data_IF_076709923478
#
_entry.id   IF_076709923478
#
_cell.length_a   1.000
_cell.length_b   1.000
_cell.length_c   1.000
_cell.angle_alpha   90.00
_cell.angle_beta   90.00
_cell.angle_gamma   90.00
#
_symmetry.space_group_name_H-M   'P 1'
#
loop_
_entity.id
_entity.type
_entity.pdbx_description
1 polymer ?
#
# COMPACT_ATOMS: atom_id res chain seq x y z
N UNK A 1 19.28 5.96 -23.50
CA UNK A 1 17.82 5.51 -22.81
C UNK A 1 17.94 6.63 -22.57
N UNK A 2 16.30 6.74 -22.44
CA UNK A 2 15.31 7.79 -21.60
C UNK A 2 14.03 7.27 -20.64
N UNK A 3 13.78 8.21 -19.77
CA UNK A 3 12.99 7.85 -18.37
C UNK A 3 11.61 6.67 -18.38
N UNK A 4 11.22 7.40 -20.34
CA UNK A 4 9.82 6.19 -20.23
C UNK A 4 10.58 5.47 -20.91
N UNK A 5 11.27 4.88 -21.48
CA UNK A 5 11.79 3.35 -22.10
C UNK A 5 12.52 2.85 -21.23
N UNK A 6 13.31 3.25 -20.24
CA UNK A 6 13.39 2.34 -18.66
C UNK A 6 12.13 1.89 -18.36
N UNK A 7 11.50 2.65 -18.14
CA UNK A 7 10.25 2.31 -17.24
C UNK A 7 9.71 0.83 -17.87
N UNK A 8 9.07 1.15 -19.48
CA UNK A 8 8.73 0.40 -20.05
C UNK A 8 9.68 -0.99 -20.63
N UNK A 9 11.23 -1.06 -20.20
CA UNK A 9 11.57 -2.31 -20.52
C UNK A 9 11.83 -2.82 -19.31
N UNK A 10 11.43 -2.42 -18.55
CA UNK A 10 12.13 -3.10 -17.05
C UNK A 10 10.22 -3.85 -16.52
N UNK A 11 8.99 -2.83 -17.25
CA UNK A 11 7.92 -3.64 -17.16
C UNK A 11 7.90 -4.92 -18.10
N UNK A 12 8.16 -4.89 -19.08
CA UNK A 12 8.13 -5.88 -20.24
C UNK A 12 9.15 -7.35 -19.36
N UNK A 13 10.01 -6.84 -18.90
CA UNK A 13 11.53 -7.86 -18.77
C UNK A 13 10.06 -8.59 -17.53
N UNK A 14 10.27 -7.80 -16.63
CA UNK A 14 9.48 -8.31 -15.14
C UNK A 14 7.92 -9.64 -16.27
N UNK A 15 7.41 -8.78 -16.69
CA UNK A 15 6.05 -9.36 -17.40
C UNK A 15 6.14 -10.86 -17.82
N UNK A 16 7.61 -10.57 -18.51
CA UNK A 16 8.50 -11.84 -19.53
C UNK A 16 8.75 -13.30 -18.67
N UNK A 17 9.61 -12.36 -17.68
CA UNK A 17 9.95 -13.58 -16.55
C UNK A 17 9.09 -14.35 -15.61
N UNK A 18 8.22 -13.60 -15.59
CA UNK A 18 6.76 -13.41 -14.55
C UNK A 18 5.87 -14.76 -15.09
N UNK A 19 5.79 -14.66 -16.46
CA UNK A 19 4.99 -15.60 -17.55
C UNK A 19 5.85 -17.04 -17.74
N UNK A 20 7.17 -16.99 -17.95
CA UNK A 20 8.15 -18.12 -17.85
C UNK A 20 8.08 -18.71 -16.60
N UNK A 21 8.01 -18.08 -15.67
CA UNK A 21 7.97 -18.69 -13.62
C UNK A 21 7.01 -19.58 -13.92
N UNK A 22 5.30 -18.89 -13.94
CA UNK A 22 4.13 -19.33 -14.46
C UNK A 22 3.91 -20.68 -14.90
N UNK A 23 4.57 -20.24 -16.63
CA UNK A 23 4.66 -22.06 -17.51
C UNK A 23 5.20 -23.24 -17.20
N UNK A 24 7.01 -22.37 -15.61
CA UNK A 24 7.57 -23.68 -15.31
C UNK A 24 6.57 -24.19 -14.05
N UNK A 25 6.62 -23.64 -13.74
CA UNK A 25 5.15 -24.20 -12.48
C UNK A 25 3.64 -24.35 -12.59
N UNK A 26 3.13 -24.32 -13.52
CA UNK A 26 1.80 -24.91 -14.43
C UNK A 26 0.89 -23.73 -12.97
N UNK A 27 1.52 -22.71 -12.93
CA UNK A 27 0.78 -21.69 -11.80
C UNK A 27 -0.40 -20.84 -12.73
N UNK A 28 -1.43 -21.23 -12.67
CA UNK A 28 -2.91 -20.61 -13.24
C UNK A 28 -3.54 -19.74 -12.39
N UNK A 29 -2.69 -19.14 -11.65
CA UNK A 29 -3.55 -17.93 -10.13
C UNK A 29 -3.12 -16.32 -10.82
N UNK A 30 -2.61 -16.16 -12.15
CA UNK A 30 -2.54 -15.15 -13.06
C UNK A 30 -3.42 -15.10 -14.10
N UNK A 31 -3.98 -14.09 -14.43
CA UNK A 31 -4.83 -14.12 -14.98
C UNK A 31 -3.82 -12.76 -16.03
N UNK A 32 -3.04 -13.03 -17.18
CA UNK A 32 -2.06 -12.42 -17.88
C UNK A 32 -3.26 -11.93 -18.77
N UNK A 33 -4.37 -12.00 -19.31
CA UNK A 33 -5.30 -11.05 -20.34
C UNK A 33 -5.40 -10.08 -19.41
N UNK A 34 -5.04 -9.95 -18.33
CA UNK A 34 -5.14 -7.76 -17.67
C UNK A 34 -4.30 -7.80 -17.68
N UNK A 35 -2.91 -8.12 -18.28
CA UNK A 35 -1.67 -7.03 -18.63
C UNK A 35 -1.79 -5.95 -18.69
N UNK A 36 -2.41 -5.79 -20.03
CA UNK A 36 -2.56 -4.39 -19.96
C UNK A 36 -3.10 -3.18 -18.88
N UNK A 37 -3.66 -3.84 -18.12
CA UNK A 37 -4.07 -3.28 -16.79
C UNK A 37 -3.16 -2.50 -15.77
N UNK A 38 -1.91 -3.81 -15.56
CA UNK A 38 -0.72 -3.58 -15.29
C UNK A 38 0.10 -2.67 -15.23
N UNK A 39 0.50 -2.28 -16.39
CA UNK A 39 0.88 -1.04 -17.28
C UNK A 39 0.31 0.65 -16.38
N UNK A 40 -0.71 -0.12 -15.88
CA UNK A 40 -1.87 1.10 -15.48
C UNK A 40 -1.78 1.74 -13.96
N UNK A 41 -1.48 0.33 -13.17
CA UNK A 41 -0.91 -0.23 -11.89
C UNK A 41 -0.07 1.09 -11.37
N UNK A 42 -0.29 1.72 -10.42
CA UNK A 42 0.54 2.54 -9.88
C UNK A 42 1.92 2.16 -9.46
N UNK A 43 1.44 0.87 -8.69
CA UNK A 43 3.27 -0.21 -7.69
C UNK A 43 3.71 -0.69 -9.13
N UNK A 44 3.59 -0.75 -10.07
CA UNK A 44 4.51 -1.74 -11.50
C UNK A 44 5.18 -0.39 -11.61
N UNK A 45 5.05 0.78 -11.16
CA UNK A 45 6.16 2.02 -11.79
C UNK A 45 6.33 2.85 -10.17
N UNK A 46 5.95 2.42 -9.24
CA UNK A 46 6.09 3.14 -8.19
C UNK A 46 7.64 3.62 -7.63
N UNK A 47 8.49 3.17 -7.86
CA UNK A 47 10.10 3.26 -8.04
C UNK A 47 10.47 4.42 -9.22
N UNK A 48 9.95 5.12 -10.47
CA UNK A 48 9.63 5.92 -11.17
C UNK A 48 9.53 7.42 -10.37
N UNK A 49 8.64 6.78 -9.77
CA UNK A 49 8.10 8.13 -9.05
C UNK A 49 8.87 8.87 -7.86
N UNK A 50 10.24 8.35 -7.69
CA UNK A 50 11.34 9.11 -7.21
C UNK A 50 12.68 8.95 -7.85
N UNK A 51 12.74 8.61 -9.25
CA UNK A 51 14.20 8.86 -10.12
C UNK A 51 14.35 10.16 -10.30
N UNK A 52 13.64 11.48 -10.80
CA UNK A 52 14.25 12.86 -10.49
C UNK A 52 14.54 13.36 -8.96
N UNK A 53 14.05 12.81 -8.22
CA UNK A 53 14.81 13.14 -6.93
C UNK A 53 16.32 12.71 -6.35
N UNK A 54 16.70 12.09 -7.03
CA UNK A 54 18.05 11.33 -7.02
C UNK A 54 18.63 11.36 -8.14
N UNK A 55 18.33 11.50 -9.03
CA UNK A 55 19.11 11.47 -10.53
C UNK A 55 19.63 12.99 -10.55
N UNK A 56 19.20 14.08 -10.34
CA UNK A 56 19.03 15.37 -10.79
C UNK A 56 20.95 15.85 -10.84
N UNK A 57 21.85 15.23 -10.76
CA UNK A 57 23.33 15.23 -11.23
C UNK A 57 23.78 14.23 -11.36
N UNK A 58 23.72 13.49 -11.95
CA UNK A 58 24.13 12.35 -12.90
C UNK A 58 24.28 12.13 -14.48
N UNK A 59 25.09 11.43 -14.89
CA UNK A 59 25.40 11.15 -16.43
C UNK A 59 23.80 10.20 -16.14
N UNK A 60 22.71 10.71 -17.23
CA UNK A 60 21.52 10.72 -17.03
C UNK A 60 21.60 8.44 -17.37
N UNK A 61 22.18 8.28 -18.61
CA UNK A 61 22.72 7.36 -19.40
C UNK A 61 22.68 5.95 -18.15
N UNK A 62 23.54 6.12 -16.97
CA UNK A 62 23.77 4.98 -16.04
C UNK A 62 22.65 5.07 -15.09
N UNK A 63 22.05 6.44 -14.93
CA UNK A 63 20.93 6.61 -14.10
C UNK A 63 19.86 5.59 -14.26
N UNK A 64 19.37 5.59 -16.06
CA UNK A 64 18.30 5.21 -16.17
C UNK A 64 18.36 3.29 -15.95
N UNK A 65 19.75 3.41 -16.77
CA UNK A 65 20.20 1.41 -16.19
C UNK A 65 19.60 1.37 -15.05
N UNK A 66 20.57 1.61 -13.81
CA UNK A 66 20.23 1.50 -12.41
C UNK A 66 18.91 1.60 -11.70
N UNK A 67 18.30 2.34 -12.43
CA UNK A 67 16.66 2.58 -11.59
C UNK A 67 15.94 1.41 -13.01
N UNK A 68 16.08 1.12 -14.12
CA UNK A 68 15.31 -0.13 -14.45
C UNK A 68 15.64 -1.65 -13.70
N UNK A 69 17.15 -1.79 -13.04
CA UNK A 69 17.38 -2.86 -12.55
C UNK A 69 16.44 -2.72 -11.60
N UNK A 70 16.91 -1.84 -10.48
CA UNK A 70 15.75 -1.53 -9.31
C UNK A 70 14.30 -1.78 -9.28
N UNK A 71 14.17 -1.23 -10.42
CA UNK A 71 12.45 -1.56 -10.52
C UNK A 71 12.19 -2.65 -10.93
N UNK A 72 12.75 -3.79 -11.67
CA UNK A 72 13.29 -5.19 -11.54
C UNK A 72 12.75 -5.87 -10.44
N UNK A 73 13.93 -5.31 -9.72
CA UNK A 73 13.78 -5.94 -8.33
C UNK A 73 12.51 -5.50 -7.56
N UNK A 74 12.10 -4.55 -7.84
CA UNK A 74 11.09 -4.28 -6.78
C UNK A 74 9.91 -4.87 -7.21
N UNK A 75 9.53 -5.33 -8.77
CA UNK A 75 8.31 -5.94 -8.89
C UNK A 75 8.45 -7.33 -8.74
N UNK A 76 9.52 -8.27 -8.63
CA UNK A 76 9.73 -9.15 -8.10
C UNK A 76 9.86 -9.46 -6.59
N UNK A 77 10.34 -8.58 -5.53
CA UNK A 77 9.20 -8.47 -4.39
C UNK A 77 8.49 -7.95 -4.08
N UNK A 78 7.79 -7.05 -4.43
CA UNK A 78 6.35 -6.80 -4.60
C UNK A 78 5.70 -7.78 -4.91
N UNK A 79 5.40 -8.69 -6.09
CA UNK A 79 4.92 -9.42 -6.10
C UNK A 79 5.13 -11.35 -5.23
N UNK A 80 6.00 -11.29 -4.75
CA UNK A 80 6.57 -11.90 -3.59
C UNK A 80 5.69 -11.55 -2.63
N UNK A 81 5.20 -10.15 -1.96
CA UNK A 81 4.19 -9.83 -0.79
C UNK A 81 3.18 -10.14 -1.07
N UNK A 82 2.77 -9.84 -2.33
CA UNK A 82 1.41 -9.72 -2.57
C UNK A 82 0.86 -11.73 -2.72
N UNK A 83 1.77 -12.28 -3.12
CA UNK A 83 1.50 -13.90 -3.47
C UNK A 83 1.61 -14.29 -2.11
N UNK A 84 2.44 -13.84 -1.17
CA UNK A 84 2.48 -14.39 0.67
C UNK A 84 1.72 -14.12 1.01
N UNK A 85 0.87 -13.16 0.98
CA UNK A 85 -0.31 -12.04 1.58
C UNK A 85 -1.74 -13.57 1.23
N UNK A 86 -1.98 -13.58 0.01
CA UNK A 86 -2.46 -14.81 -0.28
C UNK A 86 -2.57 -15.91 0.57
N UNK A 87 -1.63 -16.60 0.80
CA UNK A 87 -0.95 -17.64 1.26
C UNK A 87 -1.20 -17.76 2.49
N UNK A 88 -0.79 -16.49 3.41
CA UNK A 88 -1.31 -16.06 4.64
C UNK A 88 -2.93 -16.03 4.95
N UNK A 89 -3.43 -15.70 4.07
CA UNK A 89 -5.22 -14.96 3.94
C UNK A 89 -5.57 -16.62 3.84
N UNK A 90 -6.55 -17.03 4.55
CA UNK A 90 -7.00 -18.24 4.33
C UNK A 90 -8.34 -18.33 3.75
N UNK A 91 -8.65 -17.09 2.87
CA UNK A 91 -9.81 -16.96 1.90
C UNK A 91 -8.82 -17.25 0.66
N UNK A 92 -7.68 -17.60 0.06
CA UNK A 92 -7.43 -17.31 -0.94
C UNK A 92 -6.85 -19.08 -1.37
N UNK A 93 -7.67 -19.76 -0.83
CA UNK A 93 -7.41 -21.41 -1.17
C UNK A 93 -5.89 -21.97 -0.26
N UNK A 94 -4.99 -21.36 0.40
CA UNK A 94 -3.82 -21.85 1.22
C UNK A 94 -2.37 -21.72 0.46
N UNK A 95 -1.57 -22.71 0.94
CA UNK A 95 -0.40 -22.63 0.20
C UNK A 95 -0.29 -24.24 -0.89
N UNK A 96 -0.09 -23.90 -2.24
CA UNK A 96 -0.20 -24.97 -2.99
C UNK A 96 1.53 -24.89 -3.21
N UNK A 97 1.80 -25.96 -4.02
CA UNK A 97 3.50 -26.24 -4.22
C UNK A 97 3.99 -25.00 -5.57
N UNK A 98 2.87 -25.14 -6.30
CA UNK A 98 3.29 -24.31 -7.40
C UNK A 98 3.43 -23.22 -6.79
N UNK A 99 2.39 -22.15 -6.11
CA UNK A 99 2.45 -21.04 -5.32
C UNK A 99 3.58 -20.77 -4.65
N UNK A 100 4.20 -21.98 -3.69
CA UNK A 100 5.30 -22.07 -2.57
C UNK A 100 6.78 -21.73 -3.51
N UNK A 101 6.87 -22.52 -4.84
CA UNK A 101 8.10 -22.66 -5.76
C UNK A 101 8.13 -20.90 -6.47
N UNK A 102 6.82 -20.33 -6.89
CA UNK A 102 6.75 -19.31 -7.43
C UNK A 102 7.33 -18.67 -6.56
N UNK A 103 6.64 -18.33 -4.99
CA UNK A 103 7.45 -17.47 -4.27
C UNK A 103 8.89 -17.01 -3.85
N UNK A 104 9.22 -18.15 -3.80
CA UNK A 104 10.87 -18.88 -3.30
C UNK A 104 11.31 -17.82 -5.09
N UNK A 105 10.99 -18.23 -6.05
CA UNK A 105 11.72 -17.53 -7.33
C UNK A 105 11.92 -16.35 -7.36
N UNK A 106 10.61 -15.51 -7.22
CA UNK A 106 10.39 -14.17 -7.06
C UNK A 106 11.83 -13.55 -6.18
N UNK A 107 11.03 -14.33 -4.82
CA UNK A 107 12.40 -13.61 -3.71
C UNK A 107 13.68 -13.35 -4.09
N UNK A 108 14.10 -15.14 -4.76
CA UNK A 108 15.71 -15.53 -5.55
C UNK A 108 16.43 -13.91 -6.09
N UNK A 109 14.99 -14.11 -7.25
CA UNK A 109 15.20 -12.92 -8.40
C UNK A 109 15.68 -11.38 -7.99
N UNK A 110 14.44 -11.13 -6.65
CA UNK A 110 15.10 -9.61 -6.54
C UNK A 110 16.16 -9.70 -5.36
N UNK A 111 16.52 -10.56 -4.78
CA UNK A 111 17.62 -10.37 -4.24
C UNK A 111 18.83 -10.42 -4.63
N UNK A 112 19.06 -11.33 -6.13
CA UNK A 112 20.41 -11.58 -7.10
C UNK A 112 20.15 -10.26 -7.14
N UNK A 113 19.58 -9.62 -7.96
CA UNK A 113 19.47 -8.49 -8.33
C UNK A 113 20.07 -7.20 -7.21
N UNK A 114 19.64 -7.10 -6.18
CA UNK A 114 19.84 -6.19 -5.24
C UNK A 114 21.27 -6.37 -4.31
N UNK A 115 22.21 -7.90 -4.74
CA UNK A 115 23.14 -7.81 -4.13
C UNK A 115 24.63 -7.95 -5.03
N UNK A 116 23.89 -8.06 -6.56
CA UNK A 116 24.72 -6.92 -7.44
C UNK A 116 24.46 -5.68 -7.53
N UNK A 117 23.77 -5.29 -7.14
CA UNK A 117 23.82 -3.62 -7.11
C UNK A 117 24.63 -3.23 -5.57
N UNK A 118 24.54 -3.74 -4.35
CA UNK A 118 25.18 -3.94 -2.56
C UNK A 118 25.97 -4.47 -2.48
N UNK A 119 27.22 -3.94 -1.85
CA UNK A 119 28.20 -5.09 -1.32
C UNK A 119 27.89 -5.08 -0.22
N UNK A 120 28.33 -6.06 0.46
CA UNK A 120 27.76 -6.78 2.10
C UNK A 120 28.20 -6.06 2.97
N UNK A 121 28.90 -5.03 2.71
CA UNK A 121 29.08 -4.03 3.91
C UNK A 121 28.15 -2.87 3.51
N UNK A 122 27.36 -2.62 2.75
CA UNK A 122 26.53 -1.55 2.53
C UNK A 122 25.40 -0.76 3.60
N UNK A 123 24.80 0.29 3.67
CA UNK A 123 24.25 0.21 4.60
C UNK A 123 22.40 -0.01 4.88
N UNK A 124 22.48 -0.48 3.22
CA UNK A 124 21.05 -0.70 2.42
C UNK A 124 20.83 -2.09 3.52
N UNK A 125 21.37 -3.52 4.10
CA UNK A 125 21.14 -4.62 4.51
C UNK A 125 20.33 -4.20 5.66
N UNK A 126 20.96 -3.07 6.44
CA UNK A 126 20.47 -2.77 7.72
C UNK A 126 18.94 -2.20 7.47
N UNK A 127 18.70 -1.59 6.51
CA UNK A 127 17.61 -1.06 6.48
C UNK A 127 16.58 -1.95 5.56
N UNK A 128 17.04 -2.95 5.05
CA UNK A 128 16.21 -3.86 4.97
C UNK A 128 15.66 -4.88 5.86
N UNK A 129 16.91 -5.28 6.48
CA UNK A 129 16.11 -5.91 7.48
C UNK A 129 15.14 -5.06 8.89
N UNK A 130 15.47 -3.74 8.79
CA UNK A 130 14.70 -3.05 9.36
C UNK A 130 13.05 -2.89 8.87
N UNK A 131 13.15 -2.79 8.14
CA UNK A 131 11.84 -2.63 7.24
C UNK A 131 10.97 -3.87 6.73
N UNK A 132 11.62 -5.06 6.74
CA UNK A 132 11.03 -6.44 7.22
C UNK A 132 10.46 -6.69 8.67
N UNK A 133 11.58 -6.12 9.05
CA UNK A 133 11.38 -6.44 10.68
C UNK A 133 9.70 -5.64 11.06
N UNK A 134 9.60 -4.69 10.64
CA UNK A 134 8.32 -3.24 10.95
C UNK A 134 7.47 -3.57 10.24
N UNK A 135 7.73 -4.09 8.76
CA UNK A 135 6.55 -5.05 7.90
C UNK A 135 5.73 -6.74 8.86
N UNK A 136 6.88 -7.81 9.46
CA UNK A 136 6.48 -8.14 9.73
C UNK A 136 5.31 -8.19 11.45
N UNK A 137 6.14 -7.07 11.69
CA UNK A 137 5.92 -7.12 13.29
C UNK A 137 4.48 -6.34 13.41
N UNK A 138 3.97 -5.46 11.70
CA UNK A 138 2.68 -4.96 11.56
C UNK A 138 1.58 -6.27 11.19
N UNK A 139 2.09 -6.54 10.16
CA UNK A 139 0.92 -7.85 9.64
C UNK A 139 0.82 -8.78 10.75
N UNK A 140 1.62 -9.29 12.00
CA UNK A 140 1.10 -9.68 13.22
C UNK A 140 0.28 -9.40 14.21
N UNK A 141 0.84 -7.77 14.46
CA UNK A 141 0.06 -7.53 14.77
C UNK A 141 -1.91 -7.27 14.51
N UNK A 142 -1.75 -6.69 13.62
CA UNK A 142 -3.35 -6.61 12.87
C UNK A 142 -3.92 -7.91 12.81
N UNK A 143 -3.22 -8.99 12.28
CA UNK A 143 -3.99 -10.14 12.10
C UNK A 143 -3.78 -10.56 14.35
N UNK A 144 -3.12 -10.56 14.83
CA UNK A 144 -3.30 -10.65 15.85
C UNK A 144 -4.38 -10.29 16.92
N UNK A 145 -4.95 -9.02 16.58
CA UNK A 145 -5.40 -8.26 17.35
C UNK A 145 -7.02 -7.62 16.98
N UNK A 146 -7.29 -7.63 15.32
CA UNK A 146 -8.08 -7.11 15.03
C UNK A 146 -8.96 -7.84 13.94
N UNK A 147 -8.52 -9.30 13.91
CA UNK A 147 -9.24 -10.39 13.49
C UNK A 147 -9.71 -11.17 14.21
N UNK A 148 -11.02 -11.95 14.08
CA UNK A 148 -12.07 -12.78 14.20
C UNK A 148 -12.72 -12.12 15.68
N UNK A 149 -11.74 -11.30 16.57
CA UNK A 149 -12.55 -10.99 17.71
C UNK A 149 -12.31 -9.39 17.82
N UNK A 150 -13.01 -8.70 17.97
CA UNK A 150 -13.40 -6.92 18.21
C UNK A 150 -12.50 -6.31 19.54
N UNK A 151 -11.57 -5.39 19.24
CA UNK A 151 -11.32 -4.85 19.98
C UNK A 151 -10.63 -3.39 19.79
N UNK A 152 -11.12 -2.46 20.63
CA UNK A 152 -10.78 -0.80 20.29
C UNK A 152 -9.38 -0.72 19.20
N UNK A 153 -9.65 0.32 18.47
CA UNK A 153 -8.05 0.17 17.60
C UNK A 153 -7.93 2.23 17.69
N UNK A 154 -6.97 2.07 18.07
CA UNK A 154 -6.78 3.76 18.20
C UNK A 154 -5.79 3.96 16.96
N UNK A 155 -5.68 5.33 16.79
CA UNK A 155 -5.40 5.98 15.74
C UNK A 155 -3.78 5.67 16.03
N UNK A 156 -3.05 6.24 16.77
CA UNK A 156 -1.78 5.55 17.27
C UNK A 156 -1.62 3.97 16.75
N UNK A 157 -1.69 3.18 17.38
CA UNK A 157 -2.05 1.64 16.71
C UNK A 157 -2.20 1.62 15.13
N UNK A 158 -3.12 2.17 14.56
CA UNK A 158 -3.52 2.47 13.37
C UNK A 158 -2.37 3.13 12.16
N UNK A 159 -1.79 3.58 12.95
CA UNK A 159 -0.56 4.53 11.55
C UNK A 159 0.54 3.57 11.93
N UNK A 160 1.02 2.90 13.24
CA UNK A 160 2.04 2.29 13.21
C UNK A 160 2.18 0.69 12.44
N UNK A 161 0.77 0.66 12.43
CA UNK A 161 0.43 -0.93 11.66
C UNK A 161 0.27 -0.45 10.06
N UNK A 162 -0.47 0.39 9.74
CA UNK A 162 -0.10 1.00 7.98
C UNK A 162 0.75 1.10 7.79
N UNK A 163 1.78 2.42 8.26
CA UNK A 163 2.85 2.66 7.67
C UNK A 163 4.18 1.13 8.38
N UNK A 164 3.76 0.29 8.69
CA UNK A 164 4.85 -0.64 9.08
C UNK A 164 4.52 -1.42 7.60
N UNK A 165 2.75 -2.16 7.04
CA UNK A 165 2.55 -2.66 6.26
C UNK A 165 3.57 -2.10 4.98
N UNK A 166 3.52 -1.06 4.40
CA UNK A 166 4.44 0.21 3.77
C UNK A 166 5.89 -0.05 4.00
N UNK A 167 6.19 -0.74 4.82
CA UNK A 167 7.49 -0.98 4.93
C UNK A 167 8.65 -1.05 4.06
N UNK A 168 8.18 -2.48 3.42
CA UNK A 168 9.18 -2.62 2.49
C UNK A 168 8.79 -1.82 0.97
N UNK A 169 7.90 -1.08 0.78
CA UNK A 169 7.97 -0.72 -0.24
C UNK A 169 8.79 0.91 -0.11
N UNK A 170 9.13 1.03 0.87
CA UNK A 170 10.26 2.06 1.18
C UNK A 170 11.91 1.88 0.85
N UNK A 171 12.00 0.51 1.02
CA UNK A 171 13.39 -0.34 0.60
C UNK A 171 14.07 0.29 -0.88
N UNK A 172 13.18 0.62 -1.61
CA UNK A 172 13.56 0.59 -3.03
C UNK A 172 14.09 1.99 -3.70
N UNK A 173 13.17 2.64 -2.37
CA UNK A 173 13.53 4.16 -2.37
C UNK A 173 14.66 4.46 -2.10
N UNK A 174 14.94 3.64 -0.71
CA UNK A 174 16.46 3.96 0.26
C UNK A 174 17.66 3.32 -1.09
N UNK A 175 17.51 2.23 -1.58
CA UNK A 175 17.76 1.74 -2.71
C UNK A 175 18.51 2.91 -3.65
N UNK A 176 17.79 3.48 -4.22
CA UNK A 176 17.74 4.66 -5.24
C UNK A 176 18.68 5.46 -4.95
N UNK A 177 18.22 6.10 -3.96
CA UNK A 177 19.00 7.12 -2.36
C UNK A 177 20.59 7.02 -2.63
N UNK A 178 20.45 5.36 -2.06
CA UNK A 178 21.49 5.12 -2.02
C UNK A 178 23.02 4.95 -3.12
N UNK A 179 22.55 4.44 -4.37
CA UNK A 179 23.08 4.66 -5.48
C UNK A 179 23.13 5.69 -5.83
N UNK A 180 22.50 6.28 -6.09
CA UNK A 180 22.67 7.96 -6.25
C UNK A 180 23.14 8.94 -5.46
N UNK A 181 23.69 8.52 -4.47
CA UNK A 181 25.09 8.79 -3.39
C UNK A 181 24.12 10.29 -2.77
N UNK A 182 22.72 10.01 -2.98
CA UNK A 182 21.72 10.74 -1.60
C UNK A 182 21.18 10.43 -0.36
N UNK A 183 22.00 9.84 0.44
CA UNK A 183 21.15 9.56 1.63
C UNK A 183 20.83 10.72 2.43
N UNK A 184 20.74 12.15 2.01
CA UNK A 184 20.12 13.10 2.72
C UNK A 184 18.38 12.94 2.51
N UNK A 185 18.16 12.20 0.95
CA UNK A 185 16.48 11.82 0.74
C UNK A 185 16.20 10.89 1.56
N UNK A 186 16.86 9.81 2.37
CA UNK A 186 16.34 8.73 2.77
C UNK A 186 14.97 9.09 3.95
N UNK A 187 15.44 9.76 4.69
CA UNK A 187 14.39 10.06 5.71
C UNK A 187 13.17 10.71 5.18
N UNK A 188 13.50 12.22 4.52
CA UNK A 188 12.17 12.83 4.06
C UNK A 188 11.21 12.01 2.73
N UNK A 189 12.01 11.30 1.97
CA UNK A 189 11.34 10.66 1.68
C UNK A 189 10.65 9.01 2.22
N UNK A 190 11.07 8.70 2.76
CA UNK A 190 10.66 7.29 3.96
C UNK A 190 9.75 7.93 4.75
N UNK A 191 9.45 9.46 5.20
CA UNK A 191 8.18 9.92 5.86
C UNK A 191 7.50 10.12 5.40
N UNK A 192 7.49 10.42 3.70
CA UNK A 192 6.41 10.87 2.98
C UNK A 192 5.77 9.85 2.44
N UNK A 193 6.43 8.76 2.42
CA UNK A 193 5.78 7.58 1.95
C UNK A 193 4.59 6.85 3.11
N UNK A 194 5.40 6.89 4.62
CA UNK A 194 4.33 6.74 5.77
C UNK A 194 3.42 7.84 5.58
N UNK A 195 3.33 8.66 5.30
CA UNK A 195 2.36 9.33 5.47
C UNK A 195 0.88 8.98 4.44
N UNK A 196 1.81 8.77 3.35
CA UNK A 196 0.70 8.51 1.94
C UNK A 196 0.07 7.49 2.31
N UNK A 197 0.69 6.12 2.95
CA UNK A 197 0.57 5.07 2.71
C UNK A 197 -0.79 4.43 3.99
N UNK A 198 -0.54 5.56 5.40
CA UNK A 198 -1.45 5.95 6.23
C UNK A 198 -2.99 6.35 5.31
N UNK A 199 -2.36 7.05 4.63
CA UNK A 199 -4.30 7.68 3.48
C UNK A 199 -4.03 6.61 3.31
N UNK A 200 -3.24 6.20 2.44
CA UNK A 200 -3.82 5.15 1.09
C UNK A 200 -4.59 3.98 2.00
N UNK A 201 -4.18 3.29 3.25
CA UNK A 201 -5.19 1.79 3.63
C UNK A 201 -5.94 2.69 4.17
N UNK A 202 -6.03 3.61 4.90
CA UNK A 202 -7.73 4.34 5.14
C UNK A 202 -8.36 4.70 4.38
N UNK A 203 -8.65 5.00 3.27
CA UNK A 203 -8.81 4.78 1.75
C UNK A 203 -9.66 3.46 1.35
N UNK A 204 -8.94 2.55 1.65
CA UNK A 204 -8.98 1.49 1.15
C UNK A 204 -9.95 0.41 1.84
N UNK A 205 -9.67 0.48 3.53
CA UNK A 205 -10.72 0.52 4.53
C UNK A 205 -11.73 1.21 4.13
N UNK A 206 -12.04 2.01 3.63
CA UNK A 206 -13.23 2.91 3.52
C UNK A 206 -13.99 1.90 2.30
N UNK A 207 -13.15 1.41 1.34
CA UNK A 207 -14.02 0.58 0.02
C UNK A 207 -14.04 -0.79 0.22
N UNK A 208 -13.28 -1.22 1.23
CA UNK A 208 -13.68 -2.41 1.22
C UNK A 208 -14.09 -2.97 2.93
N UNK A 209 -14.46 -2.28 3.70
CA UNK A 209 -15.29 -1.94 5.09
C UNK A 209 -16.21 -3.34 5.22
N UNK A 210 -17.00 -3.63 3.85
CA UNK A 210 -18.19 -4.53 4.07
C UNK A 210 -17.42 -5.85 3.67
N UNK A 211 -16.41 -5.90 3.11
CA UNK A 211 -15.64 -7.35 3.17
C UNK A 211 -15.12 -8.12 3.99
N UNK A 212 -14.18 -6.75 4.62
CA UNK A 212 -13.35 -6.68 6.08
C UNK A 212 -14.78 -7.23 7.15
N UNK A 213 -15.46 -6.35 7.40
CA UNK A 213 -16.28 -6.90 8.54
C UNK A 213 -17.42 -7.93 7.80
N UNK A 214 -17.32 -8.28 7.08
CA UNK A 214 -18.06 -9.86 7.10
C UNK A 214 -16.94 -11.22 7.32
N UNK A 215 -15.51 -10.81 7.05
CA UNK A 215 -14.46 -11.49 7.03
C UNK A 215 -14.39 -11.84 8.80
N UNK A 216 -14.69 -10.50 9.42
CA UNK A 216 -14.17 -10.29 10.78
C UNK A 216 -12.84 -9.63 11.35
N UNK A 217 -12.23 -8.62 10.09
CA UNK A 217 -11.50 -7.95 9.81
C UNK A 217 -11.57 -6.56 10.38
N UNK A 218 -11.50 -6.13 11.69
CA UNK A 218 -12.10 -5.63 12.10
C UNK A 218 -10.77 -3.84 11.85
N UNK A 219 -11.09 -2.92 10.33
CA UNK A 219 -10.27 -1.92 10.16
C UNK A 219 -10.38 -1.06 11.28
N UNK A 220 -9.40 0.29 11.09
CA UNK A 220 -9.99 1.41 12.00
C UNK A 220 -10.90 1.75 12.03
N UNK A 221 -11.69 2.10 10.79
CA UNK A 221 -12.69 2.35 10.59
C UNK A 221 -13.84 1.87 11.19
N UNK A 222 -14.35 0.68 10.72
CA UNK A 222 -15.08 -0.03 11.67
C UNK A 222 -15.06 0.13 12.90
N UNK A 223 -13.86 -0.16 13.56
CA UNK A 223 -13.86 0.11 15.30
C UNK A 223 -14.20 0.85 15.38
N UNK A 224 -14.13 2.44 14.60
CA UNK A 224 -14.63 3.87 15.02
C UNK A 224 -15.98 3.64 14.90
N UNK A 225 -16.83 2.87 14.07
CA UNK A 225 -18.46 2.82 13.71
C UNK A 225 -18.58 1.56 15.18
N UNK A 226 -17.95 0.94 15.47
CA UNK A 226 -18.95 -0.20 16.20
C UNK A 226 -18.45 0.96 17.47
N UNK A 227 -17.57 1.44 18.02
CA UNK A 227 -17.30 2.24 19.53
C UNK A 227 -18.25 3.23 19.34
N UNK A 228 -18.66 4.09 18.30
CA UNK A 228 -19.24 5.19 18.24
C UNK A 228 -20.69 4.96 18.75
N UNK A 229 -20.80 3.67 18.05
CA UNK A 229 -22.33 2.93 18.61
C UNK A 229 -22.63 2.16 19.58
N UNK A 230 -21.56 2.19 20.25
CA UNK A 230 -21.11 0.73 21.36
C UNK A 230 -21.97 -0.52 21.16
N UNK A 231 -21.56 -0.91 19.85
CA UNK A 231 -21.71 -2.40 19.37
C UNK A 231 -20.41 -3.71 19.50
N UNK A 232 -19.79 -3.25 20.68
CA UNK A 232 -18.45 -4.23 21.12
C UNK A 232 -19.17 -5.28 21.34
N UNK A 233 -19.66 -5.61 21.89
CA UNK A 233 -20.77 -6.99 22.52
C UNK A 233 -21.18 -7.68 20.86
N UNK A 234 -22.36 -6.93 20.31
CA UNK A 234 -22.78 -7.45 18.87
C UNK A 234 -21.99 -8.07 18.41
N UNK A 235 -21.02 -7.09 17.80
CA UNK A 235 -20.47 -8.02 16.86
C UNK A 235 -19.63 -9.22 17.29
N UNK A 236 -19.58 -9.02 18.07
CA UNK A 236 -18.91 -10.58 18.91
C UNK A 236 -19.80 -11.72 19.29
N UNK A 237 -21.11 -11.25 18.66
CA UNK A 237 -22.24 -12.34 19.35
C UNK A 237 -22.16 -13.14 17.78
N UNK A 238 -23.13 -13.96 18.08
CA UNK A 238 -24.18 -14.66 16.88
C UNK A 238 -25.51 -13.86 16.17
N UNK A 239 -25.44 -13.02 17.34
CA UNK A 239 -26.72 -11.86 16.74
C UNK A 239 -26.01 -10.90 16.29
N UNK A 240 -25.02 -11.00 15.57
CA UNK A 240 -23.98 -9.35 15.08
C UNK A 240 -25.09 -8.72 14.06
N UNK A 241 -24.74 -7.22 14.12
CA UNK A 241 -25.67 -6.44 13.06
C UNK A 241 -25.06 -7.04 11.40
N UNK A 242 -26.01 -7.31 10.60
CA UNK A 242 -26.03 -7.45 9.06
C UNK A 242 -25.23 -6.03 8.96
N UNK A 243 -24.36 -6.27 7.93
CA UNK A 243 -22.82 -5.50 6.93
C UNK A 243 -23.94 -4.33 6.70
N UNK A 244 -24.90 -3.89 6.04
CA UNK A 244 -26.31 -3.22 5.53
C UNK A 244 -26.24 -2.04 6.75
N UNK A 245 -26.77 -2.86 8.19
CA UNK A 245 -26.66 -1.75 9.36
C UNK A 245 -25.43 -1.13 9.53
N UNK A 246 -24.10 -2.00 9.45
CA UNK A 246 -23.13 -1.15 9.66
C UNK A 246 -22.63 -0.44 8.59
N UNK A 247 -23.07 -0.59 7.45
CA UNK A 247 -23.17 0.30 6.58
C UNK A 247 -23.76 2.02 6.16
N UNK A 248 -25.06 1.87 7.01
CA UNK A 248 -25.74 2.79 7.27
C UNK A 248 -25.35 3.67 8.71
N UNK A 249 -24.39 2.57 9.78
CA UNK A 249 -23.85 3.45 10.42
C UNK A 249 -22.31 4.52 10.29
N UNK A 250 -21.90 3.78 9.25
CA UNK A 250 -20.51 4.47 8.76
C UNK A 250 -20.93 5.65 7.52
N UNK A 251 -22.10 5.61 6.97
CA UNK A 251 -22.31 6.95 6.02
C UNK A 251 -23.00 7.67 6.20
N UNK A 252 -23.82 7.02 7.59
CA UNK A 252 -24.98 8.36 8.14
C UNK A 252 -24.13 9.15 9.33
N UNK A 253 -23.68 8.10 10.20
CA UNK A 253 -22.85 9.58 11.49
C UNK A 253 -21.63 10.27 11.73
N UNK A 254 -21.07 10.43 9.95
CA UNK A 254 -19.95 10.81 9.21
C UNK A 254 -18.41 10.28 9.72
N UNK A 255 -18.69 9.45 10.06
CA UNK A 255 -17.31 8.62 10.15
C UNK A 255 -16.67 8.14 9.41
N UNK A 256 -17.36 8.20 7.92
CA UNK A 256 -16.60 7.88 6.72
C UNK A 256 -16.40 9.94 6.27
N UNK A 257 -16.58 10.31 6.59
CA UNK A 257 -16.06 11.72 6.42
C UNK A 257 -15.06 12.02 7.06
N UNK A 258 -15.24 11.62 8.74
CA UNK A 258 -14.07 11.54 9.61
C UNK A 258 -12.59 10.67 9.13
N UNK A 259 -12.57 9.55 8.90
CA UNK A 259 -11.65 8.85 7.94
C UNK A 259 -11.01 9.79 6.63
N UNK A 260 -11.95 10.39 5.61
CA UNK A 260 -11.15 10.75 4.56
C UNK A 260 -10.33 12.33 5.19
N UNK A 261 -11.08 12.73 6.55
CA UNK A 261 -10.39 13.95 6.96
C UNK A 261 -9.06 13.31 7.48
N UNK A 262 -8.85 12.33 8.04
CA UNK A 262 -6.96 11.96 8.94
C UNK A 262 -6.69 11.61 6.93
N UNK A 263 -7.10 10.92 6.02
CA UNK A 263 -6.69 10.89 4.93
C UNK A 263 -5.80 12.19 4.14
N UNK A 264 -6.68 13.21 4.14
CA UNK A 264 -6.57 14.71 3.34
C UNK A 264 -4.91 15.25 4.50
N UNK A 265 -5.28 15.22 5.65
CA UNK A 265 -3.98 15.60 6.57
C UNK A 265 -3.09 14.78 6.51
N UNK A 266 -2.83 13.49 6.34
CA UNK A 266 -1.84 12.78 6.47
C UNK A 266 -0.84 13.40 4.63
N UNK A 267 -2.01 13.04 3.68
CA UNK A 267 -1.48 13.47 2.28
C UNK A 267 -0.71 15.18 2.38
N UNK A 268 -0.98 15.76 3.34
CA UNK A 268 -0.85 17.19 3.21
C UNK A 268 0.67 16.77 4.11
N UNK A 269 1.11 16.28 4.83
CA UNK A 269 2.49 16.10 5.58
C UNK A 269 2.78 15.37 4.45
N UNK A 270 2.67 14.53 3.71
CA UNK A 270 3.46 13.99 2.60
C UNK A 270 4.10 14.91 1.94
N UNK A 271 3.38 15.76 1.09
CA UNK A 271 4.16 17.12 0.40
C UNK A 271 4.55 17.99 1.07
N UNK A 272 4.00 18.06 2.71
CA UNK A 272 4.99 19.07 3.04
C UNK A 272 6.73 18.83 2.99
N UNK A 273 6.85 17.00 3.63
CA UNK A 273 7.81 16.47 4.16
C UNK A 273 8.76 16.52 2.81
N UNK A 274 8.51 16.62 1.34
CA UNK A 274 8.64 16.45 0.29
C UNK A 274 8.54 18.35 -0.51
N UNK A 275 8.62 19.13 0.35
CA UNK A 275 8.52 20.13 -0.05
C UNK A 275 9.49 20.93 -1.40
N UNK A 276 10.56 21.01 -0.20
CA UNK A 276 11.70 21.58 -1.01
C UNK A 276 13.01 20.48 -1.79
N UNK A 277 12.22 19.05 -2.17
CA UNK A 277 12.46 17.59 -2.87
C UNK A 277 11.77 17.96 -4.47
N UNK A 278 12.75 17.69 -5.52
CA UNK A 278 12.19 18.08 -6.86
C UNK A 278 11.76 16.43 -7.18
N UNK A 279 10.19 15.79 -7.08
CA UNK A 279 10.06 14.98 -6.98
C UNK A 279 8.90 15.16 -7.77
N UNK A 280 8.61 15.83 -8.66
CA UNK A 280 7.09 16.14 -9.49
C UNK A 280 6.05 15.21 -9.73
N UNK A 281 6.78 13.87 -9.97
CA UNK A 281 5.75 12.40 -10.07
C UNK A 281 5.11 12.09 -9.11
N UNK A 282 5.83 12.13 -7.78
CA UNK A 282 5.70 11.48 -6.24
C UNK A 282 4.63 12.50 -5.65
N UNK A 283 5.33 13.83 -6.02
CA UNK A 283 4.00 15.35 -5.71
C UNK A 283 3.00 15.15 -6.33
N UNK A 284 2.60 14.72 -7.19
CA UNK A 284 1.59 14.48 -8.27
C UNK A 284 0.77 13.37 -7.87
N UNK A 285 1.38 12.71 -7.74
CA UNK A 285 0.46 10.52 -7.18
C UNK A 285 -0.49 11.53 -5.74
N UNK A 286 0.61 12.52 -4.70
CA UNK A 286 -0.28 12.32 -3.26
C UNK A 286 -1.39 13.73 -3.57
N UNK A 287 -0.97 14.49 -4.53
CA UNK A 287 -2.11 15.55 -5.03
C UNK A 287 -3.61 14.63 -5.99
N UNK A 288 -2.70 13.81 -6.47
CA UNK A 288 -3.98 13.32 -7.30
C UNK A 288 -4.96 12.56 -6.30
N UNK A 289 -4.47 11.63 -5.23
CA UNK A 289 -4.73 10.88 -3.87
C UNK A 289 -5.77 12.06 -3.22
N UNK A 290 -5.03 12.90 -2.78
CA UNK A 290 -5.77 14.15 -1.90
C UNK A 290 -6.86 14.37 -2.71
N UNK A 291 -7.45 14.63 -4.23
CA UNK A 291 -7.85 15.18 -4.79
C UNK A 291 -8.98 14.51 -5.03
N UNK A 292 -8.89 12.98 -4.69
CA UNK A 292 -9.83 11.83 -4.94
C UNK A 292 -10.73 12.06 -3.83
N UNK A 293 -9.55 12.09 -2.20
CA UNK A 293 -10.40 12.06 -1.09
C UNK A 293 -11.10 13.19 -0.90
N UNK A 294 -10.93 14.26 -0.90
CA UNK A 294 -12.09 15.33 -0.92
C UNK A 294 -13.16 15.35 -1.96
N UNK A 295 -13.32 14.91 -3.17
CA UNK A 295 -14.32 14.15 -4.11
C UNK A 295 -14.94 13.83 -3.30
N UNK A 296 -14.43 11.99 -2.83
CA UNK A 296 -15.32 11.16 -2.24
C UNK A 296 -16.22 11.95 -0.72
N UNK A 297 -15.25 12.95 0.14
CA UNK A 297 -16.06 13.15 1.02
C UNK A 297 -16.86 14.38 0.80
N UNK A 298 -17.31 15.19 -0.35
CA UNK A 298 -18.15 15.60 -0.75
C UNK A 298 -19.29 15.30 -1.21
N UNK A 299 -19.18 13.85 -1.98
CA UNK A 299 -19.99 13.20 -2.37
C UNK A 299 -20.90 12.53 -0.91
N UNK A 300 -20.69 11.46 -0.24
CA UNK A 300 -20.62 11.19 0.70
C UNK A 300 -21.61 12.23 1.79
N UNK A 301 -20.77 13.21 2.20
CA UNK A 301 -21.62 13.89 3.13
C UNK A 301 -22.71 14.98 1.66
N UNK A 302 -23.05 14.74 0.94
CA UNK A 302 -24.17 15.46 0.36
C UNK A 302 -25.02 14.39 0.14
N UNK A 303 -25.05 13.12 0.19
CA UNK A 303 -25.52 11.97 0.46
C UNK A 303 -26.35 12.09 1.76
N UNK A 304 -25.09 12.10 2.63
CA UNK A 304 -25.42 12.37 4.29
C UNK A 304 -26.94 13.01 4.25
N UNK A 305 -26.36 14.29 4.09
CA UNK A 305 -27.22 15.69 3.62
C UNK A 305 -28.70 15.40 3.74
N UNK A 306 -29.03 14.69 2.32
CA UNK A 306 -29.87 14.46 1.82
C UNK A 306 -30.74 13.14 2.64
N UNK A 307 -30.08 12.12 3.16
CA UNK A 307 -30.97 11.60 3.85
C UNK A 307 -31.42 11.88 4.83
N UNK A 308 -30.80 12.66 6.06
CA UNK A 308 -31.20 13.36 6.68
C UNK A 308 -32.70 13.97 6.97
N UNK A 309 -32.62 14.82 5.88
CA UNK A 309 -33.49 15.76 5.18
C UNK A 309 -34.63 14.92 4.76
N UNK A 310 -34.51 13.86 4.24
CA UNK A 310 -36.02 13.00 3.77
C UNK A 310 -35.91 12.36 4.98
N UNK A 311 -35.79 12.16 6.27
CA UNK A 311 -35.90 11.93 7.65
C UNK A 311 -36.83 13.15 8.86
N UNK A 312 -36.55 14.54 8.69
CA UNK A 312 -37.09 14.92 9.21
C UNK A 312 -35.95 16.11 10.21
N UNK A 313 -34.61 15.57 10.07
CA UNK A 313 -33.42 15.74 10.97
C UNK A 313 -32.66 17.00 10.38
N UNK A 314 -32.77 18.37 10.22
CA UNK A 314 -31.76 19.27 10.69
C UNK A 314 -30.19 18.83 10.47
N UNK A 315 -29.47 19.01 9.47
CA UNK A 315 -28.12 19.09 9.25
C UNK A 315 -27.74 20.29 10.29
N UNK A 316 -27.10 20.35 11.50
CA UNK A 316 -25.97 21.42 11.75
C UNK A 316 -24.66 21.52 10.73
#
# INVERSE_FOLDING_TARGET
MDLMTARDQSLQEFVTCLHDLCLLYSYEGFDFSRMHQWQHQPHAHYLFLFVDACSRNLQEENAFAVARQLNLAANFYYWHIVLSDQVIDSHSGGPTLERMLLLRDLQRRAMRTLCTLFPPESVFWSHLEEYEKQCATALLAERRYYWQTFRPYSEEEFIQIASGKAAIAKIFVIALALQFKRPDLIEPLSRSQDSFHIAYQLSDDLKDWRSDYEAKQYSFILSNVIESHRLENEVNSPTRPDADTIGKMLYYSGIAEMGLDICVEHLREALQLVKQIYCPSWKSTIEQMKAKCIADKKTIATKRREALNKIGIACT
#
